data_IF_480832796501
#
_entry.id   IF_480832796501
#
_cell.length_a   1.000
_cell.length_b   1.000
_cell.length_c   1.000
_cell.angle_alpha   90.00
_cell.angle_beta   90.00
_cell.angle_gamma   90.00
#
_symmetry.space_group_name_H-M   'P 1'
#
loop_
_entity.id
_entity.type
_entity.pdbx_description
1 polymer ?
#
# COMPACT_ATOMS: atom_id res chain seq x y z
N UNK A 1 -21.59 -16.36 -8.67
CA UNK A 1 -20.61 -16.20 -7.63
C UNK A 1 -19.31 -15.09 -8.38
N UNK A 2 -20.36 -13.84 -8.35
CA UNK A 2 -19.53 -12.88 -9.21
C UNK A 2 -17.76 -12.82 -8.66
N UNK A 3 -16.94 -12.82 -9.48
CA UNK A 3 -15.61 -12.25 -8.93
C UNK A 3 -15.90 -10.62 -8.98
N UNK A 4 -15.86 -10.37 -8.12
CA UNK A 4 -15.40 -8.41 -7.83
C UNK A 4 -14.46 -8.25 -8.96
N UNK A 5 -14.43 -7.22 -9.59
CA UNK A 5 -13.56 -6.69 -10.53
C UNK A 5 -11.90 -6.21 -9.57
N UNK A 6 -10.55 -6.01 -9.75
CA UNK A 6 -10.00 -5.73 -8.31
C UNK A 6 -9.59 -4.29 -7.98
N UNK A 7 -10.81 -4.02 -8.04
CA UNK A 7 -10.91 -2.04 -7.29
C UNK A 7 -12.14 -2.34 -6.87
N UNK A 8 -13.18 -3.51 -6.25
CA UNK A 8 -14.00 -3.59 -5.60
C UNK A 8 -14.00 -3.73 -4.32
N UNK A 9 -12.46 -4.70 -3.93
CA UNK A 9 -12.28 -5.31 -2.97
C UNK A 9 -12.10 -4.02 -1.57
N UNK A 10 -13.31 -4.69 -0.28
CA UNK A 10 -12.90 -3.64 0.98
C UNK A 10 -11.60 -3.80 1.44
N UNK A 11 -10.67 -2.98 2.19
CA UNK A 11 -9.31 -3.12 3.00
C UNK A 11 -9.35 -4.12 3.35
N UNK A 12 -8.59 -5.26 3.66
CA UNK A 12 -8.29 -6.43 4.90
C UNK A 12 -8.43 -5.77 5.98
N UNK A 13 -9.29 -6.30 7.06
CA UNK A 13 -9.75 -5.94 8.37
C UNK A 13 -8.33 -5.62 8.66
N UNK A 14 -7.09 -6.45 9.19
CA UNK A 14 -5.68 -6.18 9.57
C UNK A 14 -5.32 -5.17 8.93
N UNK A 15 -5.31 -4.58 7.93
CA UNK A 15 -5.24 -3.25 7.53
C UNK A 15 -5.81 -1.74 8.06
N UNK A 16 -7.19 -2.01 8.16
CA UNK A 16 -8.06 -1.09 8.96
C UNK A 16 -7.62 -0.66 10.46
N UNK A 17 -7.65 -2.20 10.94
CA UNK A 17 -7.12 -2.01 12.54
C UNK A 17 -5.62 -1.06 12.79
N UNK A 18 -4.90 -1.92 12.09
CA UNK A 18 -3.34 -0.94 12.23
C UNK A 18 -3.55 0.83 11.62
N UNK A 19 -4.70 1.07 10.82
CA UNK A 19 -4.86 2.52 10.82
C UNK A 19 -5.00 2.85 12.42
N UNK A 20 -4.55 4.46 11.93
CA UNK A 20 -5.02 5.43 12.89
C UNK A 20 -5.63 6.71 12.20
N UNK A 21 -6.16 7.64 12.37
CA UNK A 21 -6.76 9.02 11.84
C UNK A 21 -5.48 9.69 11.96
N UNK A 22 -5.45 10.18 10.75
CA UNK A 22 -4.05 11.31 10.51
C UNK A 22 -4.33 12.50 11.15
N UNK A 23 -5.48 13.02 11.31
CA UNK A 23 -5.79 14.16 11.89
C UNK A 23 -5.51 14.12 13.67
N UNK A 24 -6.58 13.18 14.08
CA UNK A 24 -6.77 12.97 15.31
C UNK A 24 -6.37 11.88 16.08
N UNK A 25 -5.87 10.85 15.43
CA UNK A 25 -5.04 9.76 15.68
C UNK A 25 -6.29 8.64 16.62
N UNK A 26 -7.17 9.39 16.86
CA UNK A 26 -8.11 8.26 17.04
C UNK A 26 -8.33 7.11 15.84
N UNK A 27 -8.42 5.73 16.59
CA UNK A 27 -9.56 4.18 15.32
C UNK A 27 -10.06 4.80 14.68
N UNK A 28 -9.90 4.30 13.57
CA UNK A 28 -10.52 4.42 12.50
C UNK A 28 -10.87 3.41 11.46
N UNK A 29 -12.48 3.54 10.96
CA UNK A 29 -13.43 2.46 10.41
C UNK A 29 -13.29 2.61 8.97
N UNK A 30 -13.90 1.35 8.41
CA UNK A 30 -14.44 1.02 6.52
C UNK A 30 -15.80 1.36 6.94
N UNK A 31 -16.41 2.19 6.49
CA UNK A 31 -17.49 2.55 5.83
C UNK A 31 -17.80 2.30 4.38
N UNK A 32 -18.19 1.32 3.10
CA UNK A 32 -17.99 1.63 1.74
C UNK A 32 -16.83 1.67 1.27
N UNK A 33 -16.17 2.94 1.18
CA UNK A 33 -15.26 3.13 0.69
C UNK A 33 -14.11 4.38 1.06
N UNK A 34 -15.19 4.55 2.50
CA UNK A 34 -14.11 5.81 3.06
C UNK A 34 -14.22 5.54 4.53
N UNK A 35 -12.70 5.65 4.84
CA UNK A 35 -12.40 5.22 6.31
C UNK A 35 -12.46 6.55 6.91
N UNK A 36 -13.40 6.35 8.15
CA UNK A 36 -13.95 7.15 9.07
C UNK A 36 -13.52 7.22 10.59
N UNK A 37 -13.24 8.12 11.37
CA UNK A 37 -12.81 8.10 12.55
C UNK A 37 -14.06 8.49 13.14
N UNK A 38 -14.62 8.68 14.96
CA UNK A 38 -14.98 9.34 15.31
C UNK A 38 -15.52 10.83 15.70
N UNK A 39 -14.35 11.25 15.22
CA UNK A 39 -14.31 13.02 15.04
C UNK A 39 -14.72 13.14 13.66
N UNK A 40 -15.80 12.44 12.36
CA UNK A 40 -15.62 12.58 11.42
C UNK A 40 -14.56 12.88 10.49
N UNK A 41 -13.44 12.88 10.77
CA UNK A 41 -12.18 12.78 9.45
C UNK A 41 -12.70 11.93 8.96
N UNK A 42 -12.49 11.61 7.18
CA UNK A 42 -13.02 11.16 5.78
C UNK A 42 -12.06 11.39 5.08
N UNK A 43 -11.46 9.82 4.66
CA UNK A 43 -10.40 9.45 3.87
C UNK A 43 -11.15 8.97 3.16
N UNK A 44 -11.19 8.60 1.62
CA UNK A 44 -11.71 7.77 0.71
C UNK A 44 -10.76 6.94 -0.33
N UNK A 45 -11.17 5.49 -0.32
CA UNK A 45 -10.71 4.88 -1.13
C UNK A 45 -10.40 5.34 -2.30
N UNK A 46 -9.59 5.83 -3.08
CA UNK A 46 -8.81 5.69 -4.30
C UNK A 46 -9.62 4.25 -5.04
N UNK A 47 -10.00 4.76 -6.50
CA UNK A 47 -10.43 3.52 -7.02
C UNK A 47 -9.49 2.24 -7.60
N UNK A 48 -8.01 2.81 -7.74
CA UNK A 48 -6.73 1.95 -7.96
C UNK A 48 -6.60 1.22 -6.61
N UNK A 49 -7.24 1.62 -5.09
CA UNK A 49 -7.04 0.48 -4.00
C UNK A 49 -6.30 1.11 -2.89
N UNK A 50 -5.78 3.13 -3.05
CA UNK A 50 -5.13 3.50 -2.26
C UNK A 50 -6.13 4.29 -1.48
N UNK A 51 -5.08 4.82 0.13
CA UNK A 51 -5.97 5.69 0.65
C UNK A 51 -5.10 7.05 0.57
N UNK A 52 -5.14 8.06 0.61
CA UNK A 52 -4.20 9.06 0.96
C UNK A 52 -4.72 9.87 2.13
N UNK A 53 -3.50 9.99 3.09
CA UNK A 53 -3.82 10.44 3.89
C UNK A 53 -3.23 11.55 4.98
N UNK A 54 -2.33 12.33 3.36
CA UNK A 54 -1.59 13.49 3.52
C UNK A 54 -2.96 15.01 3.80
N UNK A 55 -2.33 15.89 4.55
CA UNK A 55 -2.65 16.96 5.01
C UNK A 55 -2.48 17.84 4.20
N UNK A 56 -1.26 18.08 3.86
CA UNK A 56 -0.73 18.75 3.05
C UNK A 56 -0.37 18.53 1.73
N UNK A 57 -0.54 19.25 0.46
CA UNK A 57 0.10 19.57 -0.51
C UNK A 57 1.76 19.05 -0.65
N UNK A 58 2.18 18.06 -1.36
CA UNK A 58 3.49 17.75 -1.19
C UNK A 58 4.04 18.90 -2.45
N UNK A 59 4.93 19.59 -2.13
CA UNK A 59 5.45 20.55 -3.21
C UNK A 59 6.00 19.99 -4.65
N UNK A 60 5.40 20.30 -5.38
CA UNK A 60 5.63 19.95 -7.05
C UNK A 60 7.11 20.30 -7.03
N UNK A 61 7.89 18.88 -7.89
CA UNK A 61 8.97 18.60 -7.83
C UNK A 61 9.84 18.05 -7.14
N UNK A 62 9.11 17.53 -5.82
CA UNK A 62 10.09 16.57 -4.99
C UNK A 62 9.64 15.12 -5.31
N UNK A 63 8.40 15.05 -5.70
CA UNK A 63 7.60 13.98 -5.72
C UNK A 63 8.21 12.91 -7.40
N UNK A 64 7.94 11.18 -6.95
CA UNK A 64 8.80 10.60 -8.05
C UNK A 64 7.87 10.74 -9.34
N UNK A 65 8.05 11.08 -10.40
CA UNK A 65 7.64 11.17 -11.76
C UNK A 65 6.97 9.98 -11.96
N UNK A 66 5.62 9.72 -12.61
CA UNK A 66 5.56 8.89 -13.65
C UNK A 66 6.85 7.53 -13.78
N UNK A 67 7.40 8.39 -14.80
CA UNK A 67 9.02 7.56 -15.76
C UNK A 67 9.69 7.32 -15.06
N UNK A 68 10.05 7.89 -13.78
CA UNK A 68 10.65 7.63 -12.78
C UNK A 68 10.54 6.32 -11.85
N UNK A 69 9.06 6.10 -11.95
CA UNK A 69 8.72 5.00 -11.25
C UNK A 69 8.76 3.77 -12.47
N UNK A 70 7.92 4.44 -13.33
CA UNK A 70 8.27 2.68 -14.52
C UNK A 70 9.96 3.01 -14.67
N UNK A 71 10.78 3.34 -15.01
CA UNK A 71 12.42 3.13 -15.00
C UNK A 71 11.88 2.00 -13.30
N UNK A 72 12.08 2.37 -12.37
CA UNK A 72 12.14 1.80 -11.44
C UNK A 72 11.52 0.37 -11.04
N UNK A 73 10.62 0.39 -11.98
CA UNK A 73 9.83 -0.79 -12.26
C UNK A 73 10.21 -1.74 -13.42
N UNK A 74 11.15 -1.07 -14.31
CA UNK A 74 11.65 -1.99 -15.42
C UNK A 74 12.89 -2.52 -14.97
N UNK A 75 13.84 -1.70 -13.77
CA UNK A 75 14.99 -2.47 -13.23
C UNK A 75 14.89 -3.37 -12.30
N UNK A 76 13.89 -3.06 -11.81
CA UNK A 76 12.97 -4.49 -10.53
C UNK A 76 13.00 -5.56 -11.56
N UNK A 77 11.95 -5.40 -12.57
CA UNK A 77 11.63 -6.72 -13.64
C UNK A 77 12.71 -6.93 -14.31
N UNK A 78 14.09 -6.42 -14.23
CA UNK A 78 15.22 -6.98 -14.89
C UNK A 78 15.70 -8.22 -13.87
N UNK A 79 15.19 -8.53 -12.72
CA UNK A 79 15.97 -9.04 -11.59
C UNK A 79 16.83 -8.99 -10.63
N UNK A 80 17.78 -7.63 -11.46
CA UNK A 80 18.86 -7.23 -10.51
C UNK A 80 19.04 -7.33 -9.20
N UNK A 81 17.71 -7.12 -8.57
CA UNK A 81 17.35 -7.24 -6.86
C UNK A 81 16.64 -8.41 -6.55
N UNK A 82 16.49 -9.35 -7.47
CA UNK A 82 15.67 -10.86 -7.11
C UNK A 82 16.11 -11.01 -5.90
N UNK A 83 17.69 -11.51 -5.95
CA UNK A 83 18.37 -11.91 -4.37
C UNK A 83 18.00 -11.41 -3.27
N UNK A 84 17.98 -10.06 -3.22
CA UNK A 84 17.48 -9.34 -1.49
C UNK A 84 15.93 -9.77 -1.46
N UNK A 85 15.20 -9.48 -2.83
CA UNK A 85 13.74 -9.64 -2.59
C UNK A 85 13.29 -10.95 -2.11
N UNK A 86 14.19 -11.87 -2.54
CA UNK A 86 14.01 -13.37 -2.15
C UNK A 86 14.69 -13.67 -0.44
N UNK A 87 15.35 -12.80 -0.54
CA UNK A 87 15.77 -12.87 0.96
C UNK A 87 14.82 -12.08 2.43
N UNK A 88 14.41 -11.13 2.08
CA UNK A 88 13.14 -10.40 2.47
C UNK A 88 11.79 -11.46 2.77
N UNK A 89 11.67 -12.19 1.49
CA UNK A 89 10.78 -13.21 1.28
C UNK A 89 10.91 -13.93 2.68
N UNK A 90 12.07 -14.65 2.20
CA UNK A 90 12.41 -15.78 3.17
C UNK A 90 12.96 -15.18 4.93
N UNK A 91 13.28 -13.98 5.63
CA UNK A 91 13.17 -14.05 6.59
C UNK A 91 11.88 -13.38 7.49
N UNK A 92 10.44 -12.81 6.23
CA UNK A 92 9.39 -12.61 6.80
C UNK A 92 8.81 -13.77 5.98
N UNK A 93 8.88 -14.66 6.30
CA UNK A 93 8.16 -16.12 5.74
C UNK A 93 7.06 -16.53 6.47
N UNK A 94 7.01 -16.22 8.36
CA UNK A 94 7.26 -16.44 9.30
C UNK A 94 5.79 -15.40 9.71
N UNK A 95 5.54 -14.60 8.82
CA UNK A 95 4.37 -13.39 9.20
C UNK A 95 3.39 -13.25 8.92
N UNK A 96 2.32 -13.73 9.93
CA UNK A 96 0.93 -14.25 9.10
C UNK A 96 -0.08 -13.89 9.48
N UNK A 97 -0.31 -12.17 10.07
CA UNK A 97 -1.37 -11.04 10.29
C UNK A 97 -1.20 -10.21 9.29
N UNK A 98 0.06 -9.37 9.25
CA UNK A 98 0.31 -8.25 8.77
C UNK A 98 1.57 -7.71 8.31
N UNK A 99 1.99 -7.52 7.65
CA UNK A 99 3.24 -6.87 7.32
C UNK A 99 2.98 -5.46 6.23
N UNK A 100 3.83 -4.50 6.93
CA UNK A 100 3.91 -3.05 6.01
C UNK A 100 5.03 -2.69 5.62
N UNK A 101 5.12 -2.47 4.91
CA UNK A 101 6.53 -1.72 3.93
C UNK A 101 6.39 -0.43 3.88
N UNK A 102 7.10 0.38 4.12
CA UNK A 102 7.92 1.69 4.63
C UNK A 102 8.25 2.30 3.30
N UNK A 103 7.89 3.08 2.44
CA UNK A 103 8.33 3.61 1.61
C UNK A 103 8.41 2.57 0.09
N UNK A 104 7.42 1.77 0.38
CA UNK A 104 6.72 0.25 -0.59
C UNK A 104 7.00 1.12 -2.23
N UNK A 105 7.55 2.03 -2.32
CA UNK A 105 7.38 2.19 -3.94
C UNK A 105 6.51 1.79 -4.91
N UNK A 106 6.99 0.91 -5.83
CA UNK A 106 5.99 -0.16 -6.77
C UNK A 106 5.55 -1.43 -6.01
N UNK A 107 5.49 -1.46 -4.43
CA UNK A 107 5.11 -2.74 -4.14
C UNK A 107 5.82 -3.89 -4.56
N UNK A 108 7.10 -3.89 -5.12
CA UNK A 108 7.99 -4.72 -5.77
C UNK A 108 8.40 -5.77 -3.89
N UNK A 109 8.98 -5.43 -3.22
CA UNK A 109 9.17 -6.26 -1.83
C UNK A 109 8.06 -6.74 -1.44
N UNK A 110 7.23 -6.00 -1.23
CA UNK A 110 6.06 -6.90 -0.35
C UNK A 110 5.82 -7.61 -1.16
N UNK A 111 5.32 -7.62 -2.55
CA UNK A 111 4.26 -8.83 -3.14
C UNK A 111 5.27 -9.89 -3.07
N UNK A 112 6.65 -9.84 -2.68
CA UNK A 112 7.33 -11.01 -2.94
C UNK A 112 7.65 -11.49 -1.12
N UNK A 113 7.83 -10.52 -0.21
CA UNK A 113 6.97 -11.29 1.07
C UNK A 113 5.51 -11.88 1.03
N UNK A 114 4.39 -11.54 0.42
CA UNK A 114 3.29 -11.27 0.62
C UNK A 114 2.95 -13.10 -0.14
N UNK A 115 3.66 -13.25 -1.13
CA UNK A 115 3.59 -14.35 -1.85
C UNK A 115 4.17 -15.44 -0.92
N UNK A 116 5.29 -15.54 0.03
CA UNK A 116 5.53 -16.12 0.67
C UNK A 116 5.15 -16.38 2.13
N UNK A 117 4.42 -15.54 2.87
CA UNK A 117 4.46 -15.23 3.98
C UNK A 117 2.32 -15.76 4.25
N UNK A 118 1.37 -15.40 3.08
CA UNK A 118 -0.16 -15.25 3.08
C UNK A 118 -0.48 -14.38 3.95
N UNK A 119 0.45 -13.28 4.83
CA UNK A 119 -0.31 -12.24 5.46
C UNK A 119 -1.04 -11.10 4.54
N UNK A 120 -1.95 -10.46 5.68
CA UNK A 120 -2.48 -9.33 5.36
C UNK A 120 -1.08 -8.17 4.29
N UNK A 121 -1.25 -7.07 3.54
CA UNK A 121 0.16 -6.24 3.05
C UNK A 121 -1.02 -4.67 3.06
N UNK A 122 0.23 -3.83 3.76
CA UNK A 122 0.05 -2.48 3.90
C UNK A 122 1.75 -1.71 3.28
N UNK A 123 0.78 -1.20 1.86
CA UNK A 123 2.27 -0.12 1.34
C UNK A 123 1.76 1.25 1.78
N UNK A 124 3.47 1.77 2.51
CA UNK A 124 2.98 3.26 3.07
C UNK A 124 3.86 3.65 1.67
N UNK A 125 3.52 5.07 1.26
CA UNK A 125 4.53 5.67 0.41
C UNK A 125 3.73 6.95 -0.09
N UNK A 126 4.68 7.91 0.07
CA UNK A 126 4.15 9.06 -0.44
C UNK A 126 3.97 9.55 -1.73
N UNK A 127 4.38 8.92 -2.60
CA UNK A 127 4.43 8.85 -4.23
C UNK A 127 3.30 8.29 -4.27
N UNK A 128 1.83 9.30 -4.57
CA UNK A 128 0.76 8.51 -5.35
C UNK A 128 0.95 7.60 -6.63
N UNK A 129 2.03 7.55 -7.23
CA UNK A 129 2.18 7.51 -8.58
C UNK A 129 2.62 6.30 -8.40
N UNK A 130 3.79 5.93 -7.35
CA UNK A 130 4.01 4.56 -6.68
C UNK A 130 2.59 3.75 -6.09
N UNK A 131 2.02 4.28 -5.25
CA UNK A 131 1.14 3.46 -4.85
C UNK A 131 0.02 3.14 -5.88
N UNK A 132 -0.24 3.61 -6.67
CA UNK A 132 -0.92 3.36 -7.73
C UNK A 132 -1.11 1.98 -8.41
N UNK A 133 0.71 1.92 -8.43
CA UNK A 133 1.33 0.72 -9.05
C UNK A 133 1.08 -0.42 -8.13
N UNK A 134 1.57 -0.36 -6.94
CA UNK A 134 1.58 -1.37 -5.46
C UNK A 134 0.30 -1.54 -5.50
N UNK A 135 -0.72 -0.91 -5.39
CA UNK A 135 -2.38 -1.12 -5.22
C UNK A 135 -3.37 -1.91 -6.50
N UNK A 136 -2.76 -2.77 -7.41
CA UNK A 136 -3.01 -3.57 -8.24
C UNK A 136 -2.77 -4.85 -8.18
#
# INVERSE_FOLDING_TARGET
MSASGPGNDPLPPQVVEALRCSVCGDPIGLADRTLRCGNRHSFDLARQGYVNLLHARIPSGTADTADMVAARADFLASGAYRGLADELARVCAEADDLVIDAGAGTGYYLARVLDASGAAGLALDVSAVALRRAAR
#
